data_IF_750733743812
#
_entry.id   IF_750733743812
#
_cell.length_a   1.000
_cell.length_b   1.000
_cell.length_c   1.000
_cell.angle_alpha   90.00
_cell.angle_beta   90.00
_cell.angle_gamma   90.00
#
_symmetry.space_group_name_H-M   'P 1'
#
loop_
_entity.id
_entity.type
_entity.pdbx_description
1 polymer ?
#
# COMPACT_ATOMS: atom_id res chain seq x y z
N UNK A 1 -9.01 14.78 -1.66
CA UNK A 1 -10.28 13.81 -1.65
C UNK A 1 -10.12 13.04 -0.99
N UNK A 2 -10.79 12.89 0.27
CA UNK A 2 -10.38 11.80 1.38
C UNK A 2 -10.36 9.97 0.71
N UNK A 3 -9.66 9.14 0.94
CA UNK A 3 -9.42 7.72 0.51
C UNK A 3 -9.29 7.27 1.45
N UNK A 4 -10.17 5.65 1.70
CA UNK A 4 -9.71 4.81 2.78
C UNK A 4 -9.63 3.59 2.13
N UNK A 5 -8.39 2.63 3.02
CA UNK A 5 -8.35 0.94 2.54
C UNK A 5 -9.91 0.01 3.16
N UNK A 6 -10.39 -0.75 2.04
CA UNK A 6 -11.56 -1.67 2.53
C UNK A 6 -11.08 -2.83 1.52
N UNK A 7 -10.84 -4.12 2.95
CA UNK A 7 -10.09 -5.41 2.62
C UNK A 7 -11.26 -5.88 1.17
N UNK A 8 -10.50 -6.79 0.31
CA UNK A 8 -11.13 -7.36 -0.41
C UNK A 8 -11.23 -8.99 -0.12
N UNK A 9 -9.60 -9.00 0.11
CA UNK A 9 -8.78 -10.11 0.71
C UNK A 9 -7.63 -10.38 1.45
N UNK A 10 -7.77 -11.10 2.35
CA UNK A 10 -6.99 -11.00 3.62
C UNK A 10 -6.59 -12.82 4.28
N UNK A 11 -5.55 -12.82 3.47
CA UNK A 11 -4.77 -14.25 4.12
C UNK A 11 -3.43 -14.38 4.46
N UNK A 12 -2.50 -14.99 4.89
CA UNK A 12 -1.58 -15.20 5.97
C UNK A 12 -0.35 -14.64 4.53
N UNK A 13 -0.60 -14.93 3.30
CA UNK A 13 0.52 -14.52 2.45
C UNK A 13 0.23 -13.75 1.35
N UNK A 14 -0.84 -13.25 1.33
CA UNK A 14 -1.94 -11.96 0.57
C UNK A 14 -2.75 -11.51 0.99
N UNK A 15 -2.58 -9.76 1.06
CA UNK A 15 -3.52 -8.95 1.22
C UNK A 15 -3.88 -7.64 -0.05
N UNK A 16 -5.20 -8.10 -0.19
CA UNK A 16 -5.59 -7.49 -1.23
C UNK A 16 -6.99 -6.29 -0.80
N UNK A 17 -6.42 -4.90 -0.84
CA UNK A 17 -7.45 -3.89 -0.43
C UNK A 17 -7.91 -3.02 -1.66
N UNK A 18 -9.12 -2.84 -1.73
CA UNK A 18 -9.55 -1.27 -2.87
C UNK A 18 -9.02 -0.49 -1.81
N UNK A 19 -8.73 0.85 -2.61
CA UNK A 19 -8.85 2.15 -2.44
C UNK A 19 -10.18 2.33 -2.61
N UNK A 20 -10.60 3.11 -1.66
CA UNK A 20 -11.93 3.75 -1.93
C UNK A 20 -12.26 5.01 -1.16
N UNK A 21 -12.92 5.70 -2.31
CA UNK A 21 -13.55 7.23 -1.79
C UNK A 21 -14.85 7.09 -1.05
N UNK A 22 -15.00 8.68 -0.67
CA UNK A 22 -16.18 8.94 0.25
C UNK A 22 -17.64 8.29 0.05
N UNK A 23 -17.42 7.63 -1.06
CA UNK A 23 -19.04 7.14 -1.96
C UNK A 23 -18.50 5.55 -1.87
N UNK A 24 -17.47 5.07 -1.18
CA UNK A 24 -16.90 3.70 -1.63
C UNK A 24 -16.84 2.88 -2.50
N UNK A 25 -16.85 4.19 -3.50
CA UNK A 25 -15.94 3.73 -5.21
C UNK A 25 -14.63 3.56 -5.26
N UNK A 26 -14.59 2.19 -5.47
CA UNK A 26 -12.92 1.85 -5.89
C UNK A 26 -12.17 2.67 -6.76
N UNK A 27 -11.43 3.63 -6.24
CA UNK A 27 -10.47 4.40 -7.13
C UNK A 27 -9.13 3.97 -7.01
N UNK A 28 -8.77 2.66 -6.88
CA UNK A 28 -7.51 2.08 -6.89
C UNK A 28 -7.32 0.77 -5.85
N UNK A 29 -6.23 0.15 -6.08
CA UNK A 29 -6.16 -0.96 -5.45
C UNK A 29 -4.76 -1.12 -4.60
N UNK A 30 -4.47 -1.88 -3.52
CA UNK A 30 -3.20 -2.43 -2.82
C UNK A 30 -3.18 -3.74 -2.89
N UNK A 31 -1.83 -3.84 -2.68
CA UNK A 31 -1.74 -5.83 -2.84
C UNK A 31 -0.62 -5.81 -2.33
N UNK A 32 -0.44 -6.27 -1.17
CA UNK A 32 0.97 -7.20 -0.59
C UNK A 32 0.68 -8.66 -0.61
N UNK A 33 2.12 -8.87 -1.72
CA UNK A 33 2.14 -10.93 -1.47
C UNK A 33 3.34 -11.19 -0.46
N UNK A 34 3.30 -11.90 0.43
CA UNK A 34 4.61 -12.07 1.45
C UNK A 34 4.79 -13.58 0.85
N UNK A 35 6.29 -13.69 0.40
CA UNK A 35 6.71 -14.86 -0.17
C UNK A 35 7.94 -14.98 0.97
N UNK A 36 7.99 -16.11 1.80
CA UNK A 36 9.24 -15.66 2.49
C UNK A 36 9.67 -14.84 3.45
N UNK A 37 10.86 -14.64 3.26
CA UNK A 37 11.26 -12.89 3.69
C UNK A 37 11.33 -11.87 2.78
N UNK A 38 10.58 -12.69 1.64
CA UNK A 38 10.05 -10.91 0.34
C UNK A 38 8.67 -10.90 0.52
N UNK A 39 8.33 -9.22 0.36
CA UNK A 39 7.51 -8.55 0.65
C UNK A 39 7.25 -7.81 -0.71
N UNK A 40 6.10 -8.03 -1.64
CA UNK A 40 5.74 -7.32 -2.97
C UNK A 40 4.64 -6.54 -2.58
N UNK A 41 4.51 -5.03 -2.78
CA UNK A 41 3.90 -4.22 -2.55
C UNK A 41 3.64 -3.65 -4.21
N UNK A 42 2.40 -3.96 -4.55
CA UNK A 42 2.08 -2.92 -5.87
C UNK A 42 0.61 -1.80 -5.47
N UNK A 43 0.44 -0.72 -5.58
CA UNK A 43 -0.09 0.33 -5.34
C UNK A 43 -0.52 1.07 -6.44
N UNK A 44 -1.68 1.53 -6.25
CA UNK A 44 -2.32 2.03 -7.68
C UNK A 44 -3.48 2.98 -6.97
N UNK A 45 -3.80 3.72 -7.18
CA UNK A 45 -4.70 4.97 -7.44
C UNK A 45 -4.94 6.00 -8.85
N UNK A 46 -6.14 5.90 -9.07
CA UNK A 46 -6.64 6.36 -10.46
C UNK A 46 -7.05 7.84 -9.97
N UNK A 47 -6.54 8.45 -8.47
CA UNK A 47 -7.63 9.75 -8.17
C UNK A 47 -5.89 10.69 -8.11
N UNK A 48 -6.11 11.94 -9.09
CA UNK A 48 -5.18 12.42 -9.27
C UNK A 48 -5.46 14.12 -7.53
N UNK A 49 -4.36 13.94 -6.91
CA UNK A 49 -4.12 15.15 -6.03
C UNK A 49 -4.48 14.17 -4.44
N UNK A 50 -4.45 12.70 -4.37
CA UNK A 50 -4.45 12.33 -3.16
C UNK A 50 -2.88 11.12 -2.91
N UNK A 51 -2.09 11.68 -3.66
CA UNK A 51 -0.41 11.19 -3.27
C UNK A 51 0.08 11.09 -1.89
N UNK A 52 -0.26 12.10 -1.54
CA UNK A 52 0.05 12.22 0.05
C UNK A 52 -0.83 11.46 1.14
N UNK A 53 -2.12 11.59 1.02
CA UNK A 53 -2.74 10.71 1.39
C UNK A 53 -3.03 8.90 1.00
N UNK A 54 -2.20 8.60 0.22
CA UNK A 54 -2.20 7.65 -0.70
C UNK A 54 -0.53 6.93 0.48
N UNK A 55 0.29 7.67 1.04
CA UNK A 55 1.49 7.54 1.08
C UNK A 55 1.13 7.36 2.62
N UNK A 56 0.49 8.10 3.28
CA UNK A 56 0.11 8.38 5.24
C UNK A 56 -0.64 7.05 5.05
N UNK A 57 -1.64 6.34 4.07
CA UNK A 57 -2.65 5.25 4.71
C UNK A 57 -1.52 4.18 4.21
N UNK A 58 -0.31 3.71 3.43
CA UNK A 58 0.37 2.68 3.32
C UNK A 58 1.56 2.76 4.21
N UNK A 59 2.11 3.55 4.25
CA UNK A 59 3.27 3.71 5.84
C UNK A 59 3.08 2.46 6.76
N UNK A 60 1.89 2.72 7.29
CA UNK A 60 1.78 2.01 8.66
C UNK A 60 1.42 1.21 8.61
N UNK A 61 0.26 0.51 6.77
CA UNK A 61 0.15 -0.73 6.71
C UNK A 61 1.84 -1.69 6.47
N UNK A 62 2.71 -1.23 5.90
CA UNK A 62 4.03 -1.34 5.26
C UNK A 62 4.99 -2.07 6.61
N UNK A 63 4.78 -0.85 7.57
CA UNK A 63 5.52 -0.73 9.11
C UNK A 63 4.54 -1.83 9.91
N UNK A 64 3.18 -1.96 9.76
CA UNK A 64 2.62 -3.27 10.42
C UNK A 64 2.99 -4.45 9.83
N UNK A 65 2.78 -4.94 8.70
CA UNK A 65 3.72 -6.15 8.23
C UNK A 65 4.65 -6.36 8.23
N UNK A 66 6.08 -5.59 8.45
CA UNK A 66 7.20 -5.80 8.85
C UNK A 66 7.77 -5.49 10.35
N UNK A 67 6.79 -5.85 11.34
CA UNK A 67 6.75 -5.95 12.45
C UNK A 67 6.35 -7.43 12.70
N UNK A 68 5.91 -8.42 11.96
CA UNK A 68 5.35 -9.62 11.94
C UNK A 68 6.46 -10.36 11.75
N UNK A 69 7.64 -9.65 10.66
CA UNK A 69 8.89 -10.57 10.16
C UNK A 69 9.75 -9.14 10.04
N UNK A 70 10.50 -9.46 10.65
CA UNK A 70 11.96 -8.16 11.06
C UNK A 70 12.55 -8.63 10.03
N UNK A 71 12.68 -9.29 9.33
CA UNK A 71 13.69 -9.35 8.47
C UNK A 71 13.44 -9.74 6.70
N UNK A 72 12.10 -8.52 7.06
CA UNK A 72 11.53 -8.32 5.60
C UNK A 72 12.28 -7.99 4.18
N UNK A 73 12.26 -8.23 3.29
CA UNK A 73 12.83 -7.22 2.36
C UNK A 73 11.46 -6.50 1.46
N UNK A 74 11.03 -5.48 1.59
CA UNK A 74 9.79 -4.42 0.51
C UNK A 74 10.45 -4.53 -0.49
N UNK A 75 9.87 -4.96 -1.47
CA UNK A 75 9.91 -4.37 -2.65
C UNK A 75 8.84 -3.88 -3.26
N UNK A 76 8.38 -2.84 -3.72
CA UNK A 76 7.28 -1.95 -3.91
C UNK A 76 7.18 -0.86 -5.34
N UNK A 77 6.24 -1.05 -5.96
CA UNK A 77 5.77 -0.15 -6.84
C UNK A 77 4.40 0.27 -6.76
N UNK A 78 4.35 1.83 -6.68
CA UNK A 78 3.43 2.58 -6.09
C UNK A 78 3.07 3.73 -7.33
N UNK A 79 1.75 3.55 -7.62
CA UNK A 79 1.62 4.66 -8.89
C UNK A 79 0.22 5.14 -8.65
N UNK A 80 0.30 6.91 -8.41
CA UNK A 80 -1.17 7.61 -7.96
C UNK A 80 -0.91 8.89 -9.35
N UNK A 81 -2.63 8.30 -10.26
CA UNK A 81 -2.83 9.53 -11.31
C UNK A 81 -2.06 9.46 -12.47
N UNK A 82 -1.19 7.67 -12.85
CA UNK A 82 -0.70 8.01 -13.68
C UNK A 82 0.61 7.99 -13.16
N UNK A 83 1.16 8.11 -12.50
CA UNK A 83 2.89 8.76 -11.77
C UNK A 83 3.06 7.63 -11.23
N UNK A 84 4.76 7.22 -10.86
CA UNK A 84 4.91 6.44 -10.34
C UNK A 84 5.86 7.27 -9.22
N UNK A 85 5.27 6.85 -7.83
CA UNK A 85 5.85 7.60 -6.70
C UNK A 85 6.49 6.73 -5.22
N UNK A 86 7.48 7.00 -4.93
CA UNK A 86 8.87 6.90 -3.93
C UNK A 86 7.78 7.26 -2.93
N UNK A 87 7.75 5.70 -2.04
CA UNK A 87 8.09 6.47 -0.33
C UNK A 87 9.58 6.79 0.13
N UNK A 88 10.14 8.24 0.64
CA UNK A 88 10.94 8.27 0.87
C UNK A 88 11.32 7.14 2.38
N UNK A 89 12.74 6.39 1.57
CA UNK A 89 13.02 5.59 2.89
C UNK A 89 13.16 6.66 4.12
N UNK A 90 12.45 6.19 5.45
CA UNK A 90 12.85 6.43 6.62
C UNK A 90 14.51 5.56 6.84
N UNK A 91 15.07 6.15 6.92
CA UNK A 91 16.41 5.79 7.07
C UNK A 91 16.71 4.74 8.28
N UNK A 92 17.05 3.61 8.38
CA UNK A 92 17.39 2.96 9.62
C UNK A 92 18.38 3.63 10.23
N UNK A 93 17.88 3.89 11.82
CA UNK A 93 18.80 4.44 12.69
C UNK A 93 18.84 3.57 13.51
#
# INVERSE_FOLDING_TARGET
MEIYLSPELVTEDAHILNVVNHKHEAVGYLTFIVNQQKMYVLGHCQADGVAEDFKDVIKPYINGMSKLKPDLDVYMTLCVGGREMTLEEEQKS
#
